data_IF_529741489476
#
_entry.id   IF_529741489476
#
_cell.length_a   1.000
_cell.length_b   1.000
_cell.length_c   1.000
_cell.angle_alpha   90.00
_cell.angle_beta   90.00
_cell.angle_gamma   90.00
#
_symmetry.space_group_name_H-M   'P 1'
#
loop_
_entity.id
_entity.type
_entity.pdbx_description
1 polymer ?
#
# COMPACT_ATOMS: atom_id res chain seq x y z
N UNK A 1 13.93 -46.36 -7.00
CA UNK A 1 12.85 -46.22 -5.79
C UNK A 1 12.58 -45.06 -4.95
N UNK A 2 13.22 -43.92 -4.75
CA UNK A 2 12.81 -42.75 -4.53
C UNK A 2 12.43 -41.65 -5.17
N UNK A 3 12.93 -41.47 -6.84
CA UNK A 3 12.43 -40.98 -7.82
C UNK A 3 11.26 -41.72 -8.64
N UNK A 4 11.02 -42.43 -8.49
CA UNK A 4 9.80 -43.33 -8.82
C UNK A 4 8.76 -43.06 -8.50
N UNK A 5 8.50 -42.85 -7.20
CA UNK A 5 7.48 -42.33 -6.08
C UNK A 5 6.88 -41.14 -6.47
N UNK A 6 7.93 -40.29 -6.22
CA UNK A 6 7.92 -38.53 -6.53
C UNK A 6 7.40 -38.47 -8.27
N UNK A 7 7.97 -39.53 -9.39
CA UNK A 7 7.31 -39.12 -10.98
C UNK A 7 5.63 -39.24 -10.65
N UNK A 8 5.21 -40.46 -9.22
CA UNK A 8 3.39 -40.82 -9.78
C UNK A 8 3.05 -40.04 -8.77
N UNK A 9 3.14 -39.24 -8.01
CA UNK A 9 2.90 -38.10 -6.96
C UNK A 9 2.52 -36.68 -7.53
N UNK A 10 3.44 -36.48 -8.92
CA UNK A 10 2.86 -35.32 -9.44
C UNK A 10 1.45 -35.80 -10.41
N UNK A 11 0.75 -34.60 -9.61
CA UNK A 11 -0.66 -34.35 -10.27
C UNK A 11 -0.99 -34.10 -11.76
N UNK A 12 -1.67 -35.31 -12.18
CA UNK A 12 -1.97 -35.47 -13.61
C UNK A 12 -2.24 -33.94 -14.24
N UNK A 13 -2.64 -33.48 -13.41
CA UNK A 13 -3.80 -32.54 -13.96
C UNK A 13 -3.90 -31.34 -12.82
N UNK A 14 -3.88 -29.59 -13.39
CA UNK A 14 -4.01 -28.45 -12.19
C UNK A 14 -5.06 -29.34 -11.09
N UNK A 15 -4.67 -28.86 -9.94
CA UNK A 15 -5.79 -29.31 -8.56
C UNK A 15 -7.14 -28.36 -9.02
N UNK A 16 -8.37 -29.12 -8.86
CA UNK A 16 -9.13 -28.41 -9.11
C UNK A 16 -9.88 -26.66 -8.52
N UNK A 17 -10.78 -26.02 -9.04
CA UNK A 17 -11.08 -24.85 -8.40
C UNK A 17 -11.44 -24.88 -6.86
N UNK A 18 -10.80 -23.97 -5.84
CA UNK A 18 -11.11 -24.52 -4.35
C UNK A 18 -10.34 -24.84 -4.00
N UNK A 19 -9.01 -25.92 -4.66
CA UNK A 19 -8.02 -26.03 -3.48
C UNK A 19 -6.25 -25.81 -2.98
N UNK A 20 -6.93 -25.41 -1.99
CA UNK A 20 -5.84 -24.61 -0.82
C UNK A 20 -4.70 -25.22 -0.88
N UNK A 21 -3.74 -24.49 -1.64
CA UNK A 21 -2.15 -24.78 -1.67
C UNK A 21 -1.45 -24.51 0.01
N UNK A 22 -0.54 -25.79 -0.01
CA UNK A 22 -0.67 -25.72 1.08
C UNK A 22 1.35 -26.00 1.26
N UNK A 23 1.95 -25.58 2.20
CA UNK A 23 3.33 -25.73 2.08
C UNK A 23 4.11 -25.99 3.92
N UNK A 24 5.04 -25.39 4.19
CA UNK A 24 5.75 -25.29 5.43
C UNK A 24 6.52 -24.65 5.39
N UNK A 25 6.84 -23.67 6.80
CA UNK A 25 8.18 -22.81 6.72
C UNK A 25 9.33 -23.68 6.75
N UNK A 26 10.65 -23.54 6.11
CA UNK A 26 11.47 -24.27 6.52
C UNK A 26 12.83 -23.75 6.92
N UNK A 27 12.78 -22.31 6.97
CA UNK A 27 13.56 -21.56 7.40
C UNK A 27 12.95 -20.45 7.88
N UNK A 28 13.18 -19.63 9.44
CA UNK A 28 12.70 -18.34 9.70
C UNK A 28 14.03 -17.39 10.05
N UNK A 29 13.90 -16.45 9.46
CA UNK A 29 15.00 -15.40 9.48
C UNK A 29 13.88 -13.91 10.08
N UNK A 30 14.95 -13.27 9.99
CA UNK A 30 14.54 -12.06 10.79
C UNK A 30 13.65 -11.13 9.98
N UNK A 31 13.62 -11.10 8.96
CA UNK A 31 12.92 -10.32 8.15
C UNK A 31 12.07 -11.24 6.92
N UNK A 32 13.19 -12.14 6.62
CA UNK A 32 11.52 -13.37 5.70
C UNK A 32 11.86 -14.60 6.13
N UNK A 33 11.07 -15.55 4.78
CA UNK A 33 10.78 -17.28 5.37
C UNK A 33 10.89 -17.77 4.32
N UNK A 34 11.73 -18.97 4.64
CA UNK A 34 11.61 -19.66 3.20
C UNK A 34 10.27 -20.92 3.55
N UNK A 35 9.94 -21.35 2.68
CA UNK A 35 8.39 -22.09 2.78
C UNK A 35 8.69 -23.04 1.57
N UNK A 36 8.46 -24.29 1.72
CA UNK A 36 8.14 -25.59 0.69
C UNK A 36 6.84 -24.81 0.57
N UNK A 37 6.68 -24.15 -0.87
CA UNK A 37 5.26 -24.08 -1.56
C UNK A 37 5.41 -23.91 -2.80
N UNK A 38 5.01 -25.29 -3.71
CA UNK A 38 5.36 -25.38 -5.04
C UNK A 38 4.24 -25.07 -5.73
N UNK A 39 4.22 -24.02 -6.78
CA UNK A 39 3.24 -23.31 -7.76
C UNK A 39 3.07 -21.96 -7.56
N UNK A 40 3.25 -21.49 -6.89
CA UNK A 40 3.37 -19.62 -6.18
C UNK A 40 3.89 -19.14 -7.12
N UNK A 41 2.72 -18.02 -7.34
CA UNK A 41 3.21 -16.87 -8.49
C UNK A 41 4.05 -16.01 -7.31
N UNK A 42 4.63 -14.79 -8.04
CA UNK A 42 5.61 -13.52 -7.35
C UNK A 42 4.64 -12.85 -6.92
N UNK A 43 4.44 -12.31 -5.79
CA UNK A 43 3.52 -11.09 -4.86
C UNK A 43 2.07 -12.24 -4.75
N UNK A 44 2.06 -13.59 -4.80
CA UNK A 44 1.07 -14.19 -4.05
C UNK A 44 0.93 -14.07 -3.02
N UNK A 45 -0.33 -13.75 -2.24
CA UNK A 45 -0.28 -13.60 -0.38
C UNK A 45 -0.38 -15.00 -0.33
N UNK A 46 -0.13 -15.24 0.53
CA UNK A 46 -0.13 -16.12 1.71
C UNK A 46 -0.38 -16.12 3.35
N UNK A 47 -1.48 -17.06 3.89
CA UNK A 47 -1.31 -17.01 4.86
C UNK A 47 -0.57 -17.77 6.13
N UNK A 48 -0.67 -17.54 7.10
CA UNK A 48 0.57 -18.54 8.34
C UNK A 48 -0.60 -19.16 9.30
N UNK A 49 -0.87 -20.32 9.32
CA UNK A 49 -1.69 -21.21 10.06
C UNK A 49 -0.68 -21.57 11.63
N UNK A 50 -1.82 -20.85 12.56
CA UNK A 50 -2.60 -21.24 12.72
C UNK A 50 -3.11 -19.52 13.18
N UNK A 51 -2.29 -18.74 13.36
CA UNK A 51 -1.94 -17.30 13.53
C UNK A 51 -2.57 -16.77 12.85
N UNK A 52 -3.14 -16.76 11.45
CA UNK A 52 -3.32 -15.53 10.21
C UNK A 52 -2.41 -14.95 9.75
N UNK A 53 -1.60 -14.64 10.11
CA UNK A 53 -0.61 -13.80 9.90
C UNK A 53 -0.49 -13.72 7.97
N UNK A 54 -0.58 -12.37 7.55
CA UNK A 54 0.15 -12.84 5.83
C UNK A 54 0.96 -12.57 5.47
N UNK A 55 1.70 -13.11 4.92
CA UNK A 55 3.06 -13.32 4.12
C UNK A 55 2.77 -13.27 2.36
N UNK A 56 3.87 -11.90 2.06
CA UNK A 56 3.82 -12.35 0.10
C UNK A 56 4.84 -12.99 -0.59
N UNK A 57 4.84 -13.91 -1.34
CA UNK A 57 5.92 -14.09 -2.11
C UNK A 57 6.68 -13.32 -2.67
N UNK A 58 7.91 -12.64 -2.30
CA UNK A 58 9.24 -11.80 -2.65
C UNK A 58 9.79 -12.78 -3.70
N UNK A 59 10.16 -13.88 -3.56
CA UNK A 59 11.08 -14.40 -4.49
C UNK A 59 10.51 -16.38 -4.71
N UNK A 60 10.90 -16.68 -5.42
CA UNK A 60 10.81 -18.18 -5.92
C UNK A 60 11.60 -19.13 -6.37
N UNK A 61 11.97 -20.03 -5.85
CA UNK A 61 13.46 -21.01 -6.33
C UNK A 61 12.79 -22.20 -6.29
N UNK A 62 12.64 -22.65 -7.76
CA UNK A 62 12.04 -23.94 -7.83
C UNK A 62 10.77 -24.26 -7.24
N UNK A 63 10.52 -25.16 -6.21
CA UNK A 63 9.68 -25.49 -5.33
C UNK A 63 9.44 -25.03 -3.93
N UNK A 64 10.59 -23.88 -3.69
CA UNK A 64 10.70 -22.88 -2.25
C UNK A 64 10.09 -21.14 -2.83
N UNK A 65 9.54 -20.58 -1.80
CA UNK A 65 9.06 -19.60 -2.04
C UNK A 65 9.75 -18.82 -1.05
N UNK A 66 10.07 -17.46 -1.00
CA UNK A 66 10.78 -16.62 0.05
C UNK A 66 9.68 -15.52 0.01
N UNK A 67 8.99 -16.05 1.42
CA UNK A 67 7.92 -14.79 2.06
C UNK A 67 8.55 -13.34 2.91
N UNK A 68 8.03 -12.91 2.68
CA UNK A 68 7.77 -11.50 3.68
C UNK A 68 6.59 -11.20 4.27
N UNK A 69 6.61 -11.78 5.67
CA UNK A 69 5.50 -10.95 6.21
C UNK A 69 5.32 -9.81 6.90
N UNK A 70 3.78 -9.75 7.03
CA UNK A 70 3.25 -8.30 6.89
C UNK A 70 3.70 -8.09 8.46
N UNK A 71 3.94 -8.73 9.28
CA UNK A 71 3.91 -8.95 11.03
C UNK A 71 5.58 -9.29 11.41
N UNK A 72 5.69 -9.01 12.93
CA UNK A 72 7.32 -9.82 12.99
C UNK A 72 7.03 -10.80 12.56
N UNK A 73 8.36 -11.31 12.80
CA UNK A 73 8.49 -13.06 12.95
C UNK A 73 8.76 -13.48 13.77
N UNK A 74 8.82 -12.60 15.02
CA UNK A 74 8.46 -13.53 16.43
C UNK A 74 7.29 -14.04 16.85
N UNK A 75 8.01 -15.93 17.26
CA UNK A 75 7.04 -16.66 17.23
C UNK A 75 6.72 -17.44 16.44
N UNK A 76 6.94 -17.36 15.11
CA UNK A 76 7.49 -17.92 13.76
C UNK A 76 8.10 -19.24 13.42
N UNK A 77 7.85 -20.14 13.50
CA UNK A 77 8.67 -21.46 13.71
C UNK A 77 8.79 -22.43 12.50
N UNK A 78 9.78 -23.19 12.54
CA UNK A 78 9.89 -24.11 11.45
C UNK A 78 8.88 -25.32 11.64
N UNK A 79 8.40 -25.87 10.48
CA UNK A 79 6.82 -26.43 9.89
C UNK A 79 5.86 -26.14 10.16
N UNK A 80 5.56 -24.89 10.56
CA UNK A 80 4.18 -23.87 10.41
C UNK A 80 3.60 -24.63 9.04
N UNK A 81 2.28 -24.32 8.87
CA UNK A 81 2.15 -24.13 8.10
C UNK A 81 1.45 -22.80 7.31
N UNK A 82 1.86 -22.89 5.73
CA UNK A 82 1.22 -21.60 5.25
C UNK A 82 0.62 -22.11 3.83
N UNK A 83 -0.79 -21.57 3.75
CA UNK A 83 -1.97 -21.41 2.67
C UNK A 83 -1.48 -20.47 1.54
N UNK A 84 -1.34 -20.87 0.50
CA UNK A 84 -1.27 -19.92 -0.99
C UNK A 84 -2.60 -19.66 -0.85
N UNK A 85 -3.12 -17.88 -0.93
CA UNK A 85 -4.60 -17.28 -1.15
C UNK A 85 -4.56 -17.12 -2.76
N UNK A 86 -3.87 -17.34 -3.79
CA UNK A 86 -4.16 -17.16 -4.91
C UNK A 86 -4.41 -16.08 -5.77
N UNK A 87 -4.23 -15.15 -4.63
CA UNK A 87 -4.32 -13.40 -5.42
C UNK A 87 -3.51 -12.69 -4.68
N UNK A 88 -3.15 -11.53 -5.25
CA UNK A 88 -2.59 -10.34 -4.74
C UNK A 88 -2.92 -10.14 -3.33
N UNK A 89 -2.25 -9.80 -3.16
CA UNK A 89 -2.34 -8.15 -1.63
C UNK A 89 -3.16 -7.31 -2.43
N UNK A 90 -4.42 -6.85 -1.61
CA UNK A 90 -5.49 -5.78 -2.13
C UNK A 90 -5.39 -4.80 -1.08
N UNK A 91 -5.83 -3.77 -1.54
CA UNK A 91 -5.83 -2.43 -0.34
C UNK A 91 -7.05 -1.92 -0.81
N UNK A 92 -8.13 -1.60 0.22
CA UNK A 92 -9.51 -0.51 0.32
C UNK A 92 -9.25 0.57 -0.46
N UNK A 93 -10.34 0.88 -1.10
CA UNK A 93 -10.39 2.44 -1.66
C UNK A 93 -11.67 2.59 -1.85
N UNK A 94 -11.40 3.88 -1.38
CA UNK A 94 -13.30 4.80 -1.78
C UNK A 94 -12.97 6.00 -0.77
N UNK A 95 -14.18 6.78 -0.78
CA UNK A 95 -14.00 8.21 0.13
C UNK A 95 -14.72 7.53 1.44
N UNK A 96 -14.87 6.78 1.26
CA UNK A 96 -14.81 6.19 3.16
C UNK A 96 -13.70 5.53 3.88
N UNK A 97 -12.52 6.08 3.01
CA UNK A 97 -11.23 6.11 3.98
C UNK A 97 -10.87 7.77 3.97
N UNK A 98 -11.57 8.86 3.65
CA UNK A 98 -11.08 10.04 3.51
C UNK A 98 -11.54 10.01 5.45
N UNK A 99 -10.13 11.16 6.05
CA UNK A 99 -10.51 11.33 7.68
C UNK A 99 -9.93 9.79 8.01
N UNK A 100 -8.99 8.71 7.49
CA UNK A 100 -8.35 7.43 8.06
C UNK A 100 -7.10 7.59 8.25
N UNK A 101 -6.63 6.68 9.43
CA UNK A 101 -5.26 6.59 9.24
C UNK A 101 -4.88 5.09 8.71
N UNK A 102 -4.32 4.73 7.56
CA UNK A 102 -4.08 3.45 7.51
C UNK A 102 -2.53 2.70 7.60
N UNK A 103 -2.34 1.19 7.80
CA UNK A 103 -0.39 1.01 7.13
C UNK A 103 -0.35 0.92 6.11
N UNK A 104 1.03 0.25 5.80
CA UNK A 104 1.63 0.19 4.43
C UNK A 104 0.99 -0.96 4.03
N UNK A 105 -0.11 -1.63 4.67
CA UNK A 105 -0.96 -2.90 3.46
C UNK A 105 -2.40 -2.44 3.94
N UNK A 106 -2.62 -1.47 3.88
CA UNK A 106 -4.37 -1.11 4.26
C UNK A 106 -4.90 -1.42 5.34
N UNK A 107 -4.40 -1.75 6.44
CA UNK A 107 -5.04 -1.75 7.86
C UNK A 107 -5.22 -0.63 8.34
N UNK A 108 -6.36 -0.28 9.29
CA UNK A 108 -6.53 0.67 9.94
C UNK A 108 -5.50 1.09 11.61
N UNK A 109 -4.69 2.00 11.17
CA UNK A 109 -4.01 2.75 12.59
C UNK A 109 -4.85 3.22 13.64
N UNK A 110 -6.24 3.96 13.03
CA UNK A 110 -6.83 4.72 13.97
C UNK A 110 -7.46 4.13 15.13
N UNK A 111 -7.64 2.57 15.25
CA UNK A 111 -8.37 2.05 16.32
C UNK A 111 -9.60 1.71 15.82
N UNK A 112 -10.33 2.12 14.47
CA UNK A 112 -11.52 2.13 13.85
C UNK A 112 -11.52 0.41 13.07
N UNK A 113 -12.71 0.18 12.97
CA UNK A 113 -12.52 -1.20 12.03
C UNK A 113 -13.26 -0.05 10.67
N UNK A 114 -12.54 -1.02 9.26
CA UNK A 114 -12.15 -0.67 8.29
C UNK A 114 -13.61 -0.58 7.92
N UNK A 115 -13.91 1.13 7.09
CA UNK A 115 -15.29 0.69 6.52
C UNK A 115 -15.60 0.12 5.56
N UNK A 116 -17.02 0.03 4.90
CA UNK A 116 -17.54 -0.96 3.86
C UNK A 116 -16.25 0.14 2.58
N UNK A 117 -15.47 -0.87 1.69
CA UNK A 117 -15.38 -0.07 0.82
C UNK A 117 -14.66 -1.01 -0.53
N UNK A 118 -14.56 -0.83 -1.33
CA UNK A 118 -13.90 -1.35 -2.65
C UNK A 118 -12.58 -1.70 -2.79
N UNK A 119 -12.09 -3.03 -2.95
CA UNK A 119 -10.55 -3.44 -3.09
C UNK A 119 -10.03 -3.38 -4.28
N UNK A 120 -8.80 -2.94 -4.49
CA UNK A 120 -7.90 -2.89 -5.56
C UNK A 120 -6.44 -3.69 -5.15
N UNK A 121 -5.78 -3.75 -5.96
CA UNK A 121 -4.85 -4.88 -6.14
C UNK A 121 -3.56 -3.41 -5.82
N UNK A 122 -2.66 -3.42 -5.18
CA UNK A 122 -2.18 -2.70 -4.70
C UNK A 122 -1.24 -1.93 -5.61
N UNK A 123 -0.82 -2.89 -6.74
CA UNK A 123 -0.02 -2.54 -7.30
C UNK A 123 -0.52 -2.48 -8.86
N UNK A 124 -1.84 -1.92 -9.15
CA UNK A 124 -2.48 -1.60 -10.61
C UNK A 124 -1.18 -0.45 -11.54
N UNK A 125 -1.02 -1.15 -12.78
CA UNK A 125 -0.52 -0.85 -13.50
C UNK A 125 -0.93 0.89 -13.75
N UNK A 126 -0.33 1.87 -13.76
CA UNK A 126 -0.67 3.10 -14.49
C UNK A 126 -1.04 3.52 -15.16
N UNK A 127 -1.79 4.62 -15.57
CA UNK A 127 -2.27 5.41 -16.66
C UNK A 127 -1.16 4.91 -18.09
N UNK A 128 -1.33 4.58 -19.14
CA UNK A 128 -0.56 4.04 -20.19
C UNK A 128 -0.22 5.85 -20.47
N UNK A 129 1.60 6.33 -21.06
CA UNK A 129 2.03 7.69 -21.44
C UNK A 129 1.25 8.04 -22.00
N UNK A 130 0.46 7.64 -23.10
CA UNK A 130 0.01 8.05 -24.12
C UNK A 130 -1.58 8.50 -24.34
N UNK A 131 -2.23 8.25 -22.96
CA UNK A 131 -3.45 8.77 -22.20
C UNK A 131 -3.16 10.13 -21.44
N UNK A 132 -2.22 10.60 -21.11
CA UNK A 132 -2.08 11.52 -20.25
C UNK A 132 -2.47 12.59 -21.10
N UNK A 133 -2.99 13.38 -20.68
CA UNK A 133 -3.19 15.14 -20.76
C UNK A 133 -1.87 16.09 -20.56
N UNK A 134 -2.41 16.68 -21.58
CA UNK A 134 -1.05 17.94 -20.73
C UNK A 134 -1.41 18.52 -19.64
N UNK A 135 -0.61 18.99 -19.13
CA UNK A 135 -0.87 20.09 -18.16
C UNK A 135 -1.08 21.60 -18.56
N UNK A 136 -2.15 22.14 -18.11
CA UNK A 136 -2.76 23.34 -18.57
C UNK A 136 -3.52 23.90 -17.52
N UNK A 137 -3.82 23.13 -16.29
CA UNK A 137 -4.49 23.87 -15.46
C UNK A 137 -3.76 24.08 -14.40
N UNK A 138 -3.98 25.26 -13.93
CA UNK A 138 -3.15 25.73 -12.99
C UNK A 138 -3.95 25.18 -11.74
N UNK A 139 -2.69 24.44 -10.98
CA UNK A 139 -3.58 24.12 -9.06
C UNK A 139 -3.06 25.22 -8.17
N UNK A 140 -4.01 25.70 -7.88
CA UNK A 140 -3.67 26.94 -6.55
C UNK A 140 -3.22 26.56 -4.84
N UNK A 141 -2.64 26.85 -4.53
CA UNK A 141 -2.03 26.38 -3.71
C UNK A 141 -2.29 26.65 -2.14
N UNK A 142 -2.55 28.48 -2.30
CA UNK A 142 -3.12 28.81 -1.35
C UNK A 142 -1.72 29.86 -0.97
N UNK A 143 -0.50 29.05 -1.53
CA UNK A 143 1.02 29.62 -0.97
C UNK A 143 1.55 30.47 -1.89
N UNK A 144 1.65 31.81 -1.27
CA UNK A 144 1.69 33.14 -2.35
C UNK A 144 2.92 32.92 -3.21
N UNK A 145 4.18 31.82 -2.73
CA UNK A 145 5.71 31.86 -3.02
C UNK A 145 5.43 30.89 -4.13
N UNK A 146 4.66 29.93 -3.83
CA UNK A 146 4.49 28.74 -4.63
C UNK A 146 3.35 29.13 -5.99
N UNK A 147 2.14 30.31 -5.66
CA UNK A 147 1.50 30.37 -6.83
C UNK A 147 2.23 31.74 -7.60
N UNK A 148 2.83 32.11 -7.42
CA UNK A 148 3.38 33.41 -8.31
C UNK A 148 4.81 33.16 -8.85
N UNK A 149 5.43 32.35 -8.23
CA UNK A 149 7.32 32.37 -8.38
C UNK A 149 7.42 30.61 -8.91
N UNK A 150 6.52 30.08 -8.38
CA UNK A 150 6.48 28.62 -8.67
C UNK A 150 5.58 27.24 -9.19
N UNK A 151 4.61 28.01 -9.58
CA UNK A 151 3.03 28.00 -10.13
C UNK A 151 2.90 26.37 -10.30
N UNK A 152 2.17 25.56 -9.67
CA UNK A 152 2.12 23.84 -9.90
C UNK A 152 0.57 24.07 -11.26
N UNK A 153 0.86 23.11 -11.80
CA UNK A 153 -0.22 22.43 -12.22
C UNK A 153 -1.16 21.23 -12.00
N UNK A 154 -2.16 21.15 -12.05
CA UNK A 154 -3.06 19.75 -12.19
C UNK A 154 -2.05 18.68 -12.72
N UNK A 155 -1.80 17.79 -12.36
CA UNK A 155 -1.24 16.24 -12.61
C UNK A 155 0.26 16.68 -12.49
N UNK A 156 1.05 17.38 -12.03
CA UNK A 156 2.37 18.03 -12.06
C UNK A 156 2.96 17.14 -11.04
N UNK A 157 4.02 16.44 -11.09
CA UNK A 157 4.77 16.07 -10.00
C UNK A 157 6.08 17.10 -9.68
N UNK A 158 5.95 17.32 -8.55
CA UNK A 158 7.13 18.49 -7.68
C UNK A 158 7.51 17.77 -6.85
N UNK A 159 9.36 18.23 -6.55
CA UNK A 159 9.68 17.72 -5.83
C UNK A 159 10.28 18.92 -4.28
N UNK A 160 9.96 18.54 -3.16
CA UNK A 160 10.09 19.25 -2.09
C UNK A 160 11.52 19.20 -0.85
N UNK A 161 12.38 19.67 -1.54
CA UNK A 161 13.66 19.23 -0.77
C UNK A 161 13.94 20.70 0.39
N UNK A 162 14.13 19.78 1.53
CA UNK A 162 14.30 20.80 2.86
C UNK A 162 15.50 19.55 3.88
N UNK A 163 16.10 20.79 4.74
CA UNK A 163 16.37 20.24 5.46
C UNK A 163 15.79 19.89 6.51
N UNK A 164 16.56 19.27 7.65
CA UNK A 164 15.37 18.83 8.73
C UNK A 164 15.53 20.56 9.77
N UNK A 165 13.61 20.60 10.04
CA UNK A 165 13.50 21.84 10.84
C UNK A 165 12.81 23.05 10.05
N UNK A 166 13.35 23.58 8.80
CA UNK A 166 12.84 24.01 7.92
C UNK A 166 11.32 24.23 8.02
N UNK A 167 10.55 24.00 8.52
CA UNK A 167 9.17 23.53 7.59
C UNK A 167 8.66 22.59 7.01
N UNK A 168 9.41 22.01 6.66
CA UNK A 168 8.69 20.89 5.85
C UNK A 168 7.43 20.86 6.18
N UNK A 169 7.10 19.57 7.59
CA UNK A 169 5.85 19.25 8.00
C UNK A 169 4.92 20.64 7.98
N UNK A 170 4.98 21.76 8.20
CA UNK A 170 4.03 23.05 7.88
C UNK A 170 4.36 23.25 6.54
N UNK A 171 4.89 23.12 5.59
CA UNK A 171 4.43 23.43 3.97
C UNK A 171 3.28 22.14 3.55
N UNK A 172 4.21 21.01 3.74
CA UNK A 172 3.06 20.03 4.05
C UNK A 172 1.73 19.77 4.21
N UNK A 173 0.92 20.34 5.36
CA UNK A 173 0.20 20.98 6.19
C UNK A 173 -0.76 21.76 4.99
N UNK A 174 0.17 22.98 4.71
CA UNK A 174 -0.72 23.96 3.75
C UNK A 174 -0.69 23.61 2.95
N UNK A 175 -0.33 22.48 1.88
CA UNK A 175 -0.65 21.97 0.92
C UNK A 175 -1.44 21.24 0.87
N UNK A 176 -1.86 20.26 1.81
CA UNK A 176 -3.18 19.90 2.53
C UNK A 176 -4.16 20.00 2.78
N UNK A 177 -3.76 21.97 2.96
CA UNK A 177 -5.23 22.40 2.97
C UNK A 177 -5.37 23.58 1.88
N UNK A 178 -4.69 23.40 1.10
CA UNK A 178 -4.86 23.71 -0.76
C UNK A 178 -6.50 24.43 -0.94
N UNK A 179 -6.64 24.96 -1.35
CA UNK A 179 -8.16 25.10 -2.18
C UNK A 179 -8.71 24.39 -3.17
N UNK A 180 -7.53 24.21 -4.27
CA UNK A 180 -8.15 23.14 -5.15
C UNK A 180 -7.62 21.48 -4.67
N UNK A 181 -7.92 20.97 -3.86
CA UNK A 181 -7.51 19.74 -3.11
C UNK A 181 -8.34 18.86 -2.71
N UNK A 182 -9.61 18.65 -3.52
CA UNK A 182 -10.92 18.35 -2.76
C UNK A 182 -10.63 16.97 -1.85
N UNK A 183 -9.96 16.36 -2.15
CA UNK A 183 -8.88 14.93 -1.51
C UNK A 183 -7.41 15.05 -1.70
N UNK A 184 -7.12 14.30 -0.39
CA UNK A 184 -5.45 14.28 -0.03
C UNK A 184 -5.14 12.61 0.25
N UNK A 185 -4.08 12.38 -0.59
CA UNK A 185 -3.32 11.16 0.01
C UNK A 185 -2.11 11.69 0.76
N UNK A 186 -1.95 11.42 1.69
CA UNK A 186 -0.59 12.08 2.08
C UNK A 186 -0.16 10.48 3.27
N UNK A 187 1.33 10.73 2.36
CA UNK A 187 2.26 9.08 3.05
C UNK A 187 3.33 9.81 3.42
N UNK A 188 3.42 8.94 4.60
CA UNK A 188 4.52 9.30 6.18
C UNK A 188 5.14 7.68 6.32
N UNK A 189 6.45 8.05 5.58
CA UNK A 189 7.28 6.64 5.82
C UNK A 189 8.64 7.06 6.42
N UNK A 190 9.11 6.39 7.05
CA UNK A 190 10.81 6.43 7.73
C UNK A 190 10.52 7.34 9.11
N UNK A 191 9.75 8.01 8.99
CA UNK A 191 9.44 9.22 10.59
C UNK A 191 9.53 8.26 11.64
N UNK A 192 9.44 9.14 13.03
CA UNK A 192 9.18 8.70 14.53
C UNK A 192 8.02 8.39 14.33
N UNK A 193 7.34 7.48 15.74
CA UNK A 193 5.51 7.32 15.57
C UNK A 193 5.26 8.88 16.34
N UNK A 194 6.52 9.28 17.41
CA UNK A 194 5.82 10.37 17.98
C UNK A 194 5.42 11.74 16.74
N UNK A 195 6.47 11.53 16.41
CA UNK A 195 6.86 12.84 15.03
C UNK A 195 5.60 12.90 14.05
N UNK A 196 5.10 11.75 13.94
CA UNK A 196 3.66 11.57 12.68
C UNK A 196 2.58 11.36 13.75
N UNK A 197 2.46 11.59 15.10
CA UNK A 197 1.53 11.14 15.75
C UNK A 197 1.11 12.94 16.18
N UNK A 198 2.24 13.80 17.06
CA UNK A 198 1.92 15.30 16.42
C UNK A 198 2.15 15.60 15.50
N UNK A 199 2.17 15.13 14.04
CA UNK A 199 1.71 16.16 12.87
C UNK A 199 0.33 15.73 12.59
N UNK A 200 0.16 14.43 12.81
CA UNK A 200 -1.36 14.29 12.87
C UNK A 200 -2.62 14.93 13.56
N UNK A 201 -1.98 15.30 14.89
CA UNK A 201 -3.16 15.49 16.05
C UNK A 201 -2.54 17.22 15.85
N UNK A 202 -1.56 17.86 15.94
CA UNK A 202 -1.65 18.89 15.93
C UNK A 202 -0.88 20.01 14.71
N UNK A 203 -0.62 19.19 13.79
CA UNK A 203 -0.19 20.57 12.35
C UNK A 203 -1.34 20.36 11.63
N UNK A 204 -1.81 19.41 11.20
CA UNK A 204 -3.23 18.64 10.47
C UNK A 204 -4.43 19.63 10.90
N UNK A 205 -5.30 20.51 10.70
CA UNK A 205 -6.63 21.17 10.99
C UNK A 205 -7.18 19.74 11.04
N UNK A 206 -8.63 19.73 11.93
CA UNK A 206 -9.32 18.92 11.82
C UNK A 206 -10.46 19.32 10.40
N UNK A 207 -10.64 19.89 10.00
CA UNK A 207 -10.89 20.23 8.77
C UNK A 207 -10.16 19.09 7.28
N UNK A 208 -8.64 19.82 7.79
CA UNK A 208 -8.05 19.19 6.48
C UNK A 208 -7.56 17.47 7.02
N UNK A 209 -7.87 17.44 8.29
CA UNK A 209 -7.59 15.80 7.89
C UNK A 209 -8.67 14.78 7.82
N UNK A 210 -9.97 15.42 7.62
CA UNK A 210 -11.38 14.91 7.11
C UNK A 210 -11.56 14.95 6.03
N UNK A 211 -10.75 15.45 5.05
CA UNK A 211 -10.08 15.46 3.52
C UNK A 211 -8.79 14.25 3.49
N UNK A 212 -8.27 13.75 4.01
CA UNK A 212 -7.03 13.17 3.74
C UNK A 212 -7.16 11.85 4.47
N UNK A 213 -6.91 11.26 3.74
CA UNK A 213 -6.47 9.31 3.62
C UNK A 213 -5.40 9.62 4.31
N UNK A 214 -4.43 8.97 5.39
CA UNK A 214 -3.50 9.13 5.59
C UNK A 214 -2.78 7.40 5.43
N UNK A 215 -1.45 7.39 5.18
CA UNK A 215 -1.29 5.82 5.08
C UNK A 215 0.58 6.43 6.06
N UNK A 216 0.76 5.52 6.72
CA UNK A 216 2.34 5.33 7.25
C UNK A 216 2.58 3.88 7.80
N UNK A 217 3.86 4.26 7.54
CA UNK A 217 5.05 3.39 8.00
C UNK A 217 6.11 3.62 8.66
N UNK A 218 6.16 3.74 9.80
CA UNK A 218 6.99 4.12 10.58
C UNK A 218 8.41 3.73 10.52
N UNK A 219 9.73 4.32 11.22
CA UNK A 219 11.21 3.54 10.96
C UNK A 219 11.13 2.50 11.37
N UNK A 220 10.39 2.32 12.65
CA UNK A 220 10.09 0.80 13.38
C UNK A 220 9.30 -0.20 12.77
N UNK A 221 8.98 -0.31 11.39
CA UNK A 221 8.20 -1.22 11.02
C UNK A 221 8.68 -1.49 9.69
N UNK A 222 8.71 -2.96 9.45
CA UNK A 222 9.65 -3.60 8.14
C UNK A 222 9.80 -2.78 6.84
N UNK A 223 10.79 -3.31 6.35
CA UNK A 223 11.05 -2.53 5.13
C UNK A 223 10.29 -2.98 3.85
N UNK A 224 9.22 -3.78 3.81
CA UNK A 224 8.56 -3.92 2.31
C UNK A 224 7.65 -3.43 2.80
N UNK A 225 6.91 -3.15 4.14
CA UNK A 225 5.57 -2.31 4.56
C UNK A 225 6.35 -1.36 4.21
N UNK A 226 7.48 -0.12 4.49
CA UNK A 226 7.70 0.82 4.25
C UNK A 226 7.56 1.54 2.52
N UNK A 227 8.14 0.27 1.91
CA UNK A 227 7.29 0.47 0.20
C UNK A 227 6.61 0.33 -0.14
N UNK A 228 5.56 -1.04 0.30
CA UNK A 228 4.56 -0.80 0.14
C UNK A 228 3.63 0.43 0.59
N UNK A 229 3.83 0.75 1.06
CA UNK A 229 3.07 2.06 2.00
C UNK A 229 2.91 3.43 0.59
N UNK A 230 4.19 2.89 -0.49
CA UNK A 230 3.92 4.15 -1.77
C UNK A 230 3.19 3.68 -2.88
N UNK A 231 3.08 2.36 -2.81
CA UNK A 231 1.58 2.16 -3.45
C UNK A 231 0.37 1.90 -3.38
N UNK A 232 0.30 1.62 -2.06
CA UNK A 232 -0.85 1.47 -1.21
C UNK A 232 -1.89 3.14 -1.68
N UNK A 233 -0.76 4.55 -1.21
CA UNK A 233 -0.92 5.25 -1.08
C UNK A 233 -1.61 5.88 -2.75
N UNK A 234 -0.33 5.19 -3.70
CA UNK A 234 -0.43 5.78 -5.26
C UNK A 234 -1.98 4.75 -6.01
N UNK A 235 -2.46 3.94 -5.27
CA UNK A 235 -3.63 3.01 -5.20
C UNK A 235 -4.55 3.89 -4.86
N UNK A 236 -5.22 4.57 -3.70
CA UNK A 236 -5.39 5.30 -3.54
C UNK A 236 -5.88 6.54 -3.99
N UNK A 237 -4.80 7.14 -4.39
CA UNK A 237 -4.48 8.47 -4.94
C UNK A 237 -5.40 8.54 -6.74
N UNK A 238 -5.01 7.09 -7.73
CA UNK A 238 -5.31 7.34 -8.57
C UNK A 238 -6.85 6.36 -8.87
N UNK A 239 -7.50 5.63 -7.45
CA UNK A 239 -9.06 5.68 -7.30
C UNK A 239 -9.74 7.34 -7.10
N UNK A 240 -9.45 8.49 -6.48
CA UNK A 240 -9.63 9.64 -6.43
C UNK A 240 -9.68 10.35 -7.77
N UNK A 241 -8.78 10.61 -8.86
CA UNK A 241 -8.37 10.77 -9.56
C UNK A 241 -9.39 9.98 -10.56
N UNK A 242 -9.38 9.26 -11.15
CA UNK A 242 -10.52 8.38 -11.72
C UNK A 242 -11.87 8.69 -11.61
N UNK A 243 -12.05 8.58 -10.70
CA UNK A 243 -13.79 9.12 -9.63
C UNK A 243 -13.95 10.85 -9.99
N UNK A 244 -13.04 11.78 -9.70
CA UNK A 244 -13.35 12.81 -10.39
C UNK A 244 -13.43 13.11 -11.71
N UNK A 245 -12.56 12.46 -12.27
CA UNK A 245 -12.48 12.50 -14.09
C UNK A 245 -13.80 11.66 -14.72
N UNK A 246 -14.43 10.78 -14.15
CA UNK A 246 -15.20 10.51 -14.62
C UNK A 246 -16.93 10.99 -14.27
N UNK A 247 -16.77 11.78 -13.11
CA UNK A 247 -18.04 12.95 -12.25
C UNK A 247 -17.92 14.57 -13.27
N UNK A 248 -16.33 14.76 -13.07
CA UNK A 248 -16.45 16.05 -14.42
C UNK A 248 -16.51 15.91 -15.82
N UNK A 249 -16.56 14.29 -16.23
CA UNK A 249 -17.36 14.11 -17.57
C UNK A 249 -18.81 14.24 -17.75
N UNK A 250 -19.27 14.38 -17.01
CA UNK A 250 -21.12 14.61 -17.17
C UNK A 250 -21.60 15.88 -17.50
N UNK A 251 -21.84 15.99 -18.57
CA UNK A 251 -22.47 17.54 -18.96
C UNK A 251 -22.66 18.08 -17.77
N UNK A 252 -22.42 19.26 -17.44
CA UNK A 252 -23.03 20.29 -16.35
C UNK A 252 -24.56 21.08 -17.04
N UNK A 253 -25.37 21.05 -16.98
CA UNK A 253 -26.68 21.65 -17.02
C UNK A 253 -26.96 22.48 -16.70
#
# INVERSE_FOLDING_TARGET
>A
MKNELMQRLRLKYPPPDGYCRWGRIQDVSATLLNAWLPGVFMGELCCIKPGEELAEVVGINGSKALLSPFTSTIGLHCGQQVMALRRRHQVPVGEALLGRVIDGFGRPLDGRELPDVCWKDYDAMPPPAMVRQPITQPLMTGIRAIDSVATCGEGQRVGIFSAPGVGKSTLLAMLCNAPDADSNVLVLIGERGREVREFIDFTLSEETRKRCVIVVATSDRPALERVRALFVATTIAEFFAIMESESSCLPTH
#
